data_IF_612427073329
#
_entry.id   IF_612427073329
#
_cell.length_a   1.000
_cell.length_b   1.000
_cell.length_c   1.000
_cell.angle_alpha   90.00
_cell.angle_beta   90.00
_cell.angle_gamma   90.00
#
_symmetry.space_group_name_H-M   'P 1'
#
loop_
_entity.id
_entity.type
_entity.pdbx_description
1 polymer ?
#
# COMPACT_ATOMS: atom_id res chain seq x y z
N UNK A 1 21.21 -20.01 -41.78
CA UNK A 1 20.22 -20.18 -40.63
C UNK A 1 20.96 -19.60 -39.24
N UNK A 2 20.07 -18.82 -39.13
CA UNK A 2 20.56 -17.87 -37.63
C UNK A 2 19.64 -18.57 -37.16
N UNK A 3 19.29 -20.11 -35.92
CA UNK A 3 18.49 -20.01 -35.05
C UNK A 3 19.25 -19.39 -33.82
N UNK A 4 18.82 -17.92 -33.75
CA UNK A 4 18.58 -16.88 -32.76
C UNK A 4 17.64 -17.91 -31.72
N UNK A 5 17.97 -18.54 -31.06
CA UNK A 5 17.45 -19.39 -29.53
C UNK A 5 17.67 -18.06 -28.57
N UNK A 6 16.57 -17.11 -28.85
CA UNK A 6 16.29 -16.48 -27.44
C UNK A 6 16.15 -17.28 -26.59
N UNK A 7 16.47 -17.86 -25.64
CA UNK A 7 16.95 -18.21 -24.30
C UNK A 7 16.03 -17.34 -23.35
N UNK A 8 14.76 -17.34 -23.48
CA UNK A 8 13.66 -16.76 -22.52
C UNK A 8 13.96 -16.85 -21.23
N UNK A 9 14.64 -15.38 -20.88
CA UNK A 9 14.99 -15.38 -19.17
C UNK A 9 14.01 -16.01 -18.71
N UNK A 10 13.87 -16.80 -17.13
CA UNK A 10 13.34 -17.66 -16.50
C UNK A 10 12.67 -16.32 -16.11
N UNK A 11 10.89 -16.83 -15.18
CA UNK A 11 9.91 -15.53 -15.21
C UNK A 11 9.41 -15.94 -13.43
N UNK A 12 9.07 -15.02 -13.00
CA UNK A 12 8.84 -15.76 -11.46
C UNK A 12 7.80 -14.03 -11.21
N UNK A 13 6.14 -14.99 -10.15
CA UNK A 13 5.59 -14.11 -9.52
C UNK A 13 6.59 -12.93 -8.63
N UNK A 14 5.83 -11.83 -8.71
CA UNK A 14 6.10 -10.62 -8.14
C UNK A 14 5.43 -9.75 -7.50
N UNK A 15 4.87 -9.43 -6.59
CA UNK A 15 3.60 -8.56 -5.96
C UNK A 15 4.34 -7.10 -6.68
N UNK A 16 3.59 -6.31 -7.48
CA UNK A 16 3.30 -5.17 -8.32
C UNK A 16 2.52 -4.24 -7.31
N UNK A 17 1.58 -4.14 -6.74
CA UNK A 17 0.56 -3.50 -6.09
C UNK A 17 -0.09 -4.23 -4.67
N UNK A 18 0.08 -3.69 -3.86
CA UNK A 18 -0.90 -3.89 -2.47
C UNK A 18 -1.41 -2.98 -1.76
N UNK A 19 -2.10 -3.13 -0.90
CA UNK A 19 -2.85 -2.16 -0.26
C UNK A 19 -2.80 -3.19 1.57
N UNK A 20 -2.98 -2.38 2.69
CA UNK A 20 -2.94 -3.13 3.60
C UNK A 20 -4.65 -3.23 3.78
N UNK A 21 -5.13 -4.04 4.30
CA UNK A 21 -6.13 -4.97 4.45
C UNK A 21 -6.71 -4.17 6.16
N UNK A 22 -8.16 -3.59 5.94
CA UNK A 22 -8.95 -3.01 7.05
C UNK A 22 -9.83 -3.92 7.29
N UNK A 23 -10.43 -3.84 8.19
CA UNK A 23 -11.46 -3.66 8.79
C UNK A 23 -12.58 -2.53 8.53
N UNK A 24 -12.95 -2.84 7.26
CA UNK A 24 -13.75 -1.78 6.55
C UNK A 24 -15.38 -1.35 7.32
N UNK A 25 -15.37 -0.09 8.52
CA UNK A 25 -17.15 0.06 8.50
C UNK A 25 -16.93 1.22 7.28
N UNK A 26 -18.35 1.13 6.56
CA UNK A 26 -19.06 1.94 5.86
C UNK A 26 -19.36 2.73 6.28
N UNK A 27 -18.79 4.14 5.30
CA UNK A 27 -18.85 5.43 5.88
C UNK A 27 -19.86 5.94 4.33
N UNK A 28 -20.91 7.17 4.22
CA UNK A 28 -21.29 7.51 3.11
C UNK A 28 -20.00 8.28 2.41
N UNK A 29 -19.23 8.63 3.01
CA UNK A 29 -17.96 8.87 2.16
C UNK A 29 -17.16 7.55 1.72
N UNK A 30 -16.89 6.97 2.29
CA UNK A 30 -16.34 5.56 1.96
C UNK A 30 -16.98 4.56 0.74
N UNK A 31 -18.00 4.39 0.68
CA UNK A 31 -19.05 3.78 0.21
C UNK A 31 -20.44 4.98 -0.41
N UNK A 32 -20.40 5.40 -0.96
CA UNK A 32 -21.20 6.42 -1.47
C UNK A 32 -22.58 5.45 -2.45
N UNK A 33 -22.21 4.47 -2.56
CA UNK A 33 -23.34 3.39 -3.02
C UNK A 33 -23.22 2.41 -2.63
N UNK A 34 -24.43 1.90 -2.23
CA UNK A 34 -24.50 0.49 -1.55
C UNK A 34 -23.68 -0.86 -2.94
N UNK A 35 -23.28 -1.84 -2.37
CA UNK A 35 -22.43 -2.52 -3.63
C UNK A 35 -23.37 -3.51 -4.22
N UNK A 36 -24.59 -3.68 -3.69
CA UNK A 36 -26.00 -4.22 -4.33
C UNK A 36 -25.94 -3.80 -5.77
N UNK A 37 -26.20 -4.51 -6.79
CA UNK A 37 -26.27 -3.88 -8.40
C UNK A 37 -25.39 -3.09 -8.62
N UNK A 38 -24.26 -2.74 -8.51
CA UNK A 38 -22.98 -2.17 -8.81
C UNK A 38 -22.09 -2.69 -9.39
N UNK A 39 -21.62 -1.73 -10.46
CA UNK A 39 -20.17 -2.06 -10.55
C UNK A 39 -19.46 -0.75 -9.94
N UNK A 40 -18.28 -1.70 -9.63
CA UNK A 40 -17.43 -0.66 -8.89
C UNK A 40 -15.64 -0.70 -9.82
N UNK A 41 -15.82 0.34 -10.41
CA UNK A 41 -14.07 0.20 -10.58
C UNK A 41 -13.17 0.74 -9.93
N UNK A 42 -12.29 0.38 -9.28
CA UNK A 42 -10.85 0.63 -8.46
C UNK A 42 -9.61 0.62 -10.00
N UNK A 43 -8.88 1.87 -9.55
CA UNK A 43 -7.46 2.24 -10.28
C UNK A 43 -6.21 1.80 -9.39
N UNK A 44 -5.56 0.78 -9.40
CA UNK A 44 -4.16 0.71 -8.78
C UNK A 44 -3.18 0.75 -9.88
N UNK A 45 -1.88 1.80 -9.67
CA UNK A 45 -0.79 1.67 -9.99
C UNK A 45 0.24 0.81 -10.04
N UNK A 46 0.26 -0.20 -11.15
CA UNK A 46 1.78 -0.84 -10.78
C UNK A 46 3.05 -0.69 -10.96
N UNK A 47 3.85 -1.17 -9.91
CA UNK A 47 5.45 -0.63 -10.23
C UNK A 47 6.52 -1.48 -10.39
N UNK A 48 6.25 -2.29 -11.40
CA UNK A 48 6.99 -2.89 -12.31
C UNK A 48 6.45 -3.78 -13.40
N UNK A 49 7.11 -4.36 -14.67
CA UNK A 49 6.40 -4.50 -15.97
C UNK A 49 6.64 -6.22 -15.60
N UNK A 50 5.60 -6.76 -16.49
CA UNK A 50 5.18 -7.83 -16.56
C UNK A 50 4.18 -8.48 -17.66
N UNK A 51 4.14 -9.39 -18.21
CA UNK A 51 3.64 -9.94 -19.41
C UNK A 51 1.83 -11.16 -18.70
N UNK A 52 1.83 -11.26 -17.64
CA UNK A 52 1.30 -12.11 -16.89
C UNK A 52 0.35 -11.60 -15.98
N UNK A 53 -0.54 -11.64 -15.14
CA UNK A 53 -1.26 -10.82 -14.09
C UNK A 53 -2.07 -12.00 -13.12
N UNK A 54 -1.55 -11.91 -12.02
CA UNK A 54 -3.09 -12.93 -10.85
C UNK A 54 -3.19 -11.55 -10.37
N UNK A 55 -4.45 -11.40 -9.41
CA UNK A 55 -4.76 -10.86 -8.10
C UNK A 55 -5.58 -11.60 -7.05
N UNK A 56 -5.30 -10.81 -5.81
CA UNK A 56 -5.41 -11.27 -4.53
C UNK A 56 -6.89 -10.37 -4.06
N UNK A 57 -7.90 -11.33 -3.66
CA UNK A 57 -9.27 -10.96 -3.47
C UNK A 57 -9.44 -11.09 -1.46
N UNK A 58 -9.83 -10.60 -1.03
CA UNK A 58 -10.02 -10.66 0.20
C UNK A 58 -11.12 -10.49 0.83
N UNK A 59 -11.90 -10.80 1.57
CA UNK A 59 -12.72 -10.94 2.24
C UNK A 59 -12.50 -11.14 3.88
N UNK A 60 -11.52 -10.91 4.51
CA UNK A 60 -10.74 -11.10 5.70
C UNK A 60 -11.41 -11.05 6.62
N UNK A 61 -12.38 -9.82 6.95
CA UNK A 61 -12.80 -8.95 7.85
C UNK A 61 -14.50 -9.61 7.61
N UNK A 62 -15.20 -9.81 5.98
CA UNK A 62 -16.23 -9.91 5.92
C UNK A 62 -16.62 -11.22 6.89
N UNK A 63 -18.30 -10.96 7.05
CA UNK A 63 -19.19 -12.41 8.31
C UNK A 63 -19.71 -12.63 7.32
N UNK A 64 -19.68 -12.45 6.18
CA UNK A 64 -20.62 -13.41 4.64
C UNK A 64 -20.17 -13.53 3.48
N UNK A 65 -20.33 -14.52 3.05
CA UNK A 65 -20.27 -14.70 1.05
C UNK A 65 -20.39 -13.47 0.37
N UNK A 66 -18.94 -12.69 -0.30
CA UNK A 66 -19.03 -12.00 -1.55
C UNK A 66 -19.11 -12.87 -2.50
N UNK A 67 -20.22 -12.54 -3.33
CA UNK A 67 -20.30 -13.12 -5.03
C UNK A 67 -19.76 -11.78 -6.17
N UNK A 68 -18.52 -11.80 -6.47
CA UNK A 68 -18.39 -11.13 -7.63
C UNK A 68 -18.92 -11.62 -8.95
N UNK A 69 -20.09 -10.96 -9.65
CA UNK A 69 -21.05 -12.00 -10.38
C UNK A 69 -19.88 -11.39 -11.69
N UNK A 70 -18.88 -10.60 -12.05
CA UNK A 70 -18.33 -10.17 -13.33
C UNK A 70 -16.90 -9.36 -12.68
N UNK A 71 -16.39 -9.53 -13.23
CA UNK A 71 -14.58 -8.89 -13.24
C UNK A 71 -13.77 -8.61 -14.35
N UNK A 72 -13.48 -7.90 -14.77
CA UNK A 72 -12.81 -7.36 -15.29
C UNK A 72 -11.10 -6.10 -15.46
N UNK A 73 -10.44 -6.76 -15.89
CA UNK A 73 -9.01 -5.92 -16.01
C UNK A 73 -9.11 -5.21 -17.41
N UNK A 74 -8.36 -3.78 -17.33
CA UNK A 74 -8.46 -3.11 -18.62
C UNK A 74 -6.83 -1.78 -18.19
N UNK A 75 -6.13 -1.10 -19.02
CA UNK A 75 -5.56 -0.13 -18.90
C UNK A 75 -6.41 0.81 -18.69
N UNK A 76 -6.16 1.66 -17.68
CA UNK A 76 -6.87 2.72 -17.49
C UNK A 76 -6.32 3.71 -18.46
N UNK A 77 -6.65 4.79 -19.24
CA UNK A 77 -6.71 5.39 -20.48
C UNK A 77 -5.94 6.94 -19.80
N UNK A 78 -6.55 7.67 -19.12
CA UNK A 78 -6.52 8.96 -18.41
C UNK A 78 -6.18 9.21 -17.10
N UNK A 79 -5.61 9.18 -16.14
CA UNK A 79 -5.41 9.53 -14.39
C UNK A 79 -6.65 10.15 -14.48
N UNK A 80 -7.63 10.10 -13.59
CA UNK A 80 -8.54 11.05 -12.90
C UNK A 80 -9.87 10.87 -13.45
N UNK A 81 -9.34 9.66 -14.55
CA UNK A 81 -11.16 9.48 -14.96
C UNK A 81 -11.28 8.12 -15.08
N UNK A 82 -12.86 7.30 -14.83
CA UNK A 82 -13.01 6.03 -15.45
C UNK A 82 -12.74 5.23 -16.71
N UNK A 83 -12.15 6.14 -17.78
CA UNK A 83 -12.26 5.67 -18.96
C UNK A 83 -11.20 4.36 -19.13
N UNK A 84 -11.17 3.63 -20.13
CA UNK A 84 -10.06 2.53 -20.43
C UNK A 84 -9.77 2.29 -21.79
N UNK A 85 -8.64 1.44 -21.60
CA UNK A 85 -8.71 0.74 -23.31
C UNK A 85 -9.28 -0.22 -23.48
N UNK A 86 -10.26 -0.47 -24.47
CA UNK A 86 -10.81 -1.18 -24.67
C UNK A 86 -10.04 -2.37 -25.22
N UNK A 87 -8.83 -1.75 -26.03
CA UNK A 87 -8.11 -3.09 -26.65
C UNK A 87 -7.86 -4.16 -25.46
N UNK A 88 -7.43 -3.58 -24.20
CA UNK A 88 -6.97 -4.23 -23.14
C UNK A 88 -8.16 -4.94 -22.37
N UNK A 89 -9.36 -4.84 -22.63
CA UNK A 89 -10.30 -5.07 -21.61
C UNK A 89 -10.19 -6.91 -21.24
N UNK A 90 -10.15 -7.30 -20.69
CA UNK A 90 -10.40 -8.43 -20.31
C UNK A 90 -10.92 -9.14 -19.06
N UNK A 91 -11.58 -10.21 -18.71
CA UNK A 91 -11.98 -11.08 -18.26
C UNK A 91 -11.47 -11.51 -16.92
N UNK A 92 -11.79 -11.63 -15.93
CA UNK A 92 -10.88 -12.30 -14.52
C UNK A 92 -11.73 -13.42 -14.38
N UNK A 93 -10.70 -14.50 -14.28
CA UNK A 93 -11.67 -15.85 -13.42
C UNK A 93 -11.22 -16.14 -12.24
N UNK A 94 -11.71 -16.80 -11.50
CA UNK A 94 -10.84 -17.67 -10.18
C UNK A 94 -11.85 -19.16 -10.47
N UNK A 95 -10.74 -19.81 -10.33
CA UNK A 95 -10.98 -21.79 -10.61
C UNK A 95 -11.71 -21.90 -11.89
N UNK A 96 -11.14 -21.09 -12.58
CA UNK A 96 -12.26 -21.50 -14.13
C UNK A 96 -13.41 -20.58 -14.41
N UNK A 97 -13.80 -19.64 -13.20
CA UNK A 97 -15.48 -19.38 -13.19
C UNK A 97 -15.00 -17.85 -13.44
N UNK A 98 -15.94 -16.96 -13.96
CA UNK A 98 -16.39 -15.71 -13.99
C UNK A 98 -16.99 -15.24 -12.69
N UNK A 99 -18.04 -16.22 -12.37
CA UNK A 99 -18.31 -15.75 -11.05
C UNK A 99 -17.34 -15.96 -10.06
N UNK A 100 -17.01 -15.12 -9.27
CA UNK A 100 -16.09 -15.65 -8.09
C UNK A 100 -17.13 -15.17 -6.69
N UNK A 101 -16.39 -16.38 -5.89
CA UNK A 101 -17.19 -16.35 -4.55
C UNK A 101 -15.88 -15.93 -3.29
N UNK A 102 -15.68 -15.44 -2.74
CA UNK A 102 -14.81 -14.98 -2.06
C UNK A 102 -15.39 -15.48 -0.45
N UNK A 103 -15.64 -16.13 0.45
CA UNK A 103 -15.94 -17.03 1.50
C UNK A 103 -16.19 -15.58 2.73
N UNK A 104 -16.52 -16.13 3.64
CA UNK A 104 -16.54 -15.41 4.85
C UNK A 104 -14.67 -15.44 5.42
N UNK A 105 -14.05 -14.67 5.85
CA UNK A 105 -12.98 -14.96 6.36
C UNK A 105 -11.65 -14.97 5.90
N UNK A 106 -11.60 -15.34 4.64
CA UNK A 106 -11.14 -16.07 3.46
C UNK A 106 -10.44 -14.68 2.33
N UNK A 107 -9.35 -14.99 1.71
CA UNK A 107 -8.49 -14.70 0.84
C UNK A 107 -8.49 -15.57 -0.45
N UNK A 108 -8.64 -15.23 -1.74
CA UNK A 108 -8.62 -16.11 -2.64
C UNK A 108 -7.59 -15.46 -4.16
N UNK A 109 -7.33 -16.34 -4.51
CA UNK A 109 -5.90 -16.03 -5.80
C UNK A 109 -7.04 -15.69 -7.49
N UNK A 110 -7.13 -15.10 -8.06
CA UNK A 110 -7.73 -15.50 -9.57
C UNK A 110 -6.93 -16.36 -10.21
N UNK A 111 -7.36 -16.40 -11.47
CA UNK A 111 -6.24 -17.19 -12.49
C UNK A 111 -5.56 -16.55 -13.00
N UNK A 112 -4.30 -16.68 -13.29
CA UNK A 112 -3.68 -16.36 -14.00
C UNK A 112 -3.93 -16.08 -15.74
N UNK A 113 -4.21 -14.52 -16.21
CA UNK A 113 -4.34 -13.84 -17.30
C UNK A 113 -3.41 -12.93 -17.97
N UNK A 114 -3.22 -13.53 -19.46
CA UNK A 114 -2.53 -12.75 -19.82
C UNK A 114 -2.61 -11.62 -20.21
N UNK A 115 -1.77 -10.56 -19.62
CA UNK A 115 -2.28 -9.15 -19.48
C UNK A 115 -0.57 -8.26 -19.57
N UNK A 116 -0.73 -7.87 -20.93
CA UNK A 116 1.15 -7.06 -20.44
C UNK A 116 1.09 -5.67 -20.43
N UNK A 117 1.38 -5.62 -19.44
CA UNK A 117 1.59 -4.04 -18.57
C UNK A 117 2.81 -3.64 -18.22
N UNK A 118 3.43 -2.28 -18.26
CA UNK A 118 4.83 -1.65 -18.04
C UNK A 118 4.52 -0.81 -16.38
N UNK A 119 5.79 -0.77 -16.15
CA UNK A 119 5.74 -0.15 -14.68
C UNK A 119 5.29 0.89 -14.82
N UNK A 120 4.87 1.38 -13.57
CA UNK A 120 3.90 3.08 -13.66
C UNK A 120 2.58 2.97 -14.39
N UNK A 121 2.28 1.99 -15.31
CA UNK A 121 1.10 1.90 -15.81
C UNK A 121 -0.28 2.27 -14.62
N UNK A 122 -1.91 2.46 -14.48
CA UNK A 122 -2.68 2.14 -14.09
C UNK A 122 -3.77 1.67 -14.61
N UNK A 123 -3.94 0.85 -13.81
CA UNK A 123 -4.84 -0.16 -14.21
C UNK A 123 -6.13 -0.24 -13.44
N UNK A 124 -7.27 -0.57 -14.38
CA UNK A 124 -8.82 -0.42 -13.98
C UNK A 124 -9.26 -1.70 -13.76
N UNK A 125 -9.36 -2.30 -12.37
CA UNK A 125 -10.17 -3.53 -11.45
C UNK A 125 -11.74 -2.99 -11.81
N UNK A 126 -12.42 -3.53 -12.39
CA UNK A 126 -13.92 -3.59 -12.43
C UNK A 126 -14.86 -4.75 -12.07
N UNK A 127 -15.09 -4.88 -10.71
CA UNK A 127 -16.05 -5.40 -10.42
C UNK A 127 -17.17 -5.01 -10.36
N UNK A 128 -18.49 -6.12 -10.79
CA UNK A 128 -19.50 -6.36 -10.70
C UNK A 128 -20.47 -7.77 -8.99
N UNK A 129 -21.35 -6.26 -8.43
CA UNK A 129 -21.48 -7.45 -7.25
C UNK A 129 -23.02 -7.37 -7.29
N UNK A 130 -23.68 -8.63 -7.46
CA UNK A 130 -24.81 -8.80 -7.80
C UNK A 130 -25.51 -8.61 -6.39
N UNK A 131 -25.04 -9.70 -5.79
CA UNK A 131 -25.85 -9.51 -3.80
C UNK A 131 -24.35 -9.01 -3.35
N UNK A 132 -24.19 -8.03 -2.46
CA UNK A 132 -22.96 -8.23 -1.13
C UNK A 132 -23.83 -8.02 -0.26
N UNK A 133 -22.64 -8.06 0.61
CA UNK A 133 -22.61 -7.46 2.50
C UNK A 133 -23.79 -5.99 2.10
N UNK A 134 -24.42 -6.00 3.56
CA UNK A 134 -24.83 -4.32 3.95
C UNK A 134 -23.78 -3.77 4.25
N UNK A 135 -23.69 -2.33 3.85
CA UNK A 135 -22.94 -1.43 4.74
C UNK A 135 -22.93 -1.27 6.22
N UNK A 136 -24.06 -2.40 6.60
CA UNK A 136 -23.45 -2.67 8.30
C UNK A 136 -23.19 -3.73 8.58
N UNK A 137 -22.56 -4.59 7.79
CA UNK A 137 -21.79 -5.76 7.46
C UNK A 137 -20.19 -5.51 7.69
N UNK A 138 -19.93 -6.10 8.30
CA UNK A 138 -17.76 -6.25 8.63
C UNK A 138 -17.61 -6.48 7.05
N UNK A 139 -16.63 -5.68 6.24
CA UNK A 139 -16.05 -5.84 5.19
C UNK A 139 -14.60 -5.66 5.00
N UNK A 140 -14.18 -6.20 4.13
CA UNK A 140 -12.46 -6.15 3.79
C UNK A 140 -12.67 -5.16 2.61
N UNK A 141 -11.29 -3.84 3.21
CA UNK A 141 -11.00 -2.95 2.54
C UNK A 141 -10.11 -1.93 2.61
N UNK A 142 -9.63 -0.81 2.12
CA UNK A 142 -9.09 0.02 2.40
C UNK A 142 -8.91 1.96 2.31
N UNK A 143 -9.47 2.65 3.43
CA UNK A 143 -9.36 3.65 3.40
C UNK A 143 -8.34 4.77 2.93
N UNK A 144 -8.35 5.80 2.23
CA UNK A 144 -7.23 6.15 1.82
C UNK A 144 -6.92 5.84 0.69
N UNK A 145 -7.05 5.50 -0.27
CA UNK A 145 -6.60 4.62 -1.84
C UNK A 145 -5.60 5.97 -2.20
N UNK A 146 -6.31 7.08 -1.67
CA UNK A 146 -5.36 7.74 -2.51
C UNK A 146 -5.70 8.33 -4.42
N UNK A 147 -6.25 7.38 -4.63
CA UNK A 147 -6.71 7.12 -5.98
C UNK A 147 -8.30 6.99 -6.38
N UNK A 148 -8.61 7.44 -7.28
CA UNK A 148 -10.61 7.39 -7.79
C UNK A 148 -11.16 5.98 -7.64
N UNK A 149 -11.98 5.53 -6.91
CA UNK A 149 -12.71 4.52 -6.86
C UNK A 149 -14.11 5.08 -7.96
N UNK A 150 -14.46 4.42 -8.17
CA UNK A 150 -15.97 4.69 -9.34
C UNK A 150 -17.56 3.79 -9.24
N UNK A 151 -18.21 4.37 -8.66
CA UNK A 151 -19.23 3.47 -8.84
C UNK A 151 -20.14 3.72 -9.62
N UNK A 152 -21.13 2.55 -10.21
CA UNK A 152 -22.57 2.87 -11.23
C UNK A 152 -23.18 1.51 -11.23
N UNK A 153 -24.67 1.70 -11.60
CA UNK A 153 -25.55 0.69 -11.55
C UNK A 153 -25.49 -0.34 -12.23
N UNK A 154 -25.89 -1.65 -12.18
CA UNK A 154 -25.70 -2.18 -13.04
C UNK A 154 -24.17 -2.99 -13.53
N UNK A 155 -24.11 -3.95 -14.30
CA UNK A 155 -23.61 -4.46 -14.88
C UNK A 155 -22.16 -3.93 -16.05
N UNK A 156 -21.48 -2.95 -15.68
CA UNK A 156 -21.04 -1.92 -16.28
C UNK A 156 -18.98 -2.48 -16.83
N UNK A 157 -18.96 -4.07 -15.99
CA UNK A 157 -17.62 -4.17 -16.49
C UNK A 157 -16.06 -3.79 -17.35
N UNK A 158 -17.41 -3.79 -18.42
CA UNK A 158 -16.46 -3.55 -20.09
C UNK A 158 -16.87 -1.79 -20.81
N UNK A 159 -17.36 -1.52 -19.89
CA UNK A 159 -17.54 -0.11 -20.16
C UNK A 159 -16.67 0.97 -20.29
N UNK A 160 -16.42 1.85 -21.68
CA UNK A 160 -15.09 2.19 -21.94
C UNK A 160 -15.01 3.43 -20.47
N UNK A 161 -16.46 4.28 -20.47
CA UNK A 161 -16.28 5.23 -19.56
C UNK A 161 -17.50 4.97 -18.81
N UNK A 162 -17.52 5.56 -17.42
CA UNK A 162 -19.21 5.54 -17.05
C UNK A 162 -19.73 7.22 -17.18
N UNK A 163 -20.87 6.83 -17.06
CA UNK A 163 -21.27 8.15 -17.01
C UNK A 163 -21.90 8.42 -15.64
N UNK A 164 -21.74 9.75 -15.68
CA UNK A 164 -22.04 10.49 -13.76
C UNK A 164 -21.76 9.07 -12.45
N UNK A 165 -20.63 8.65 -12.65
CA UNK A 165 -20.29 7.96 -11.48
C UNK A 165 -19.89 8.45 -9.78
N UNK A 166 -20.55 7.99 -8.85
CA UNK A 166 -20.39 7.95 -7.50
C UNK A 166 -18.90 7.99 -7.48
N UNK A 167 -18.23 8.36 -6.50
CA UNK A 167 -16.76 8.84 -6.47
C UNK A 167 -16.28 8.27 -4.94
N UNK A 168 -15.07 7.82 -4.88
CA UNK A 168 -14.44 7.79 -3.59
C UNK A 168 -13.25 7.28 -3.30
N UNK A 169 -12.30 7.20 -2.66
CA UNK A 169 -11.18 6.93 -1.88
C UNK A 169 -10.89 5.79 -1.58
N UNK A 170 -11.76 5.03 -1.85
CA UNK A 170 -11.46 3.78 -0.91
C UNK A 170 -11.60 2.71 -1.92
N UNK A 171 -10.52 1.64 -1.56
CA UNK A 171 -10.88 0.06 -2.04
C UNK A 171 -11.52 -0.84 -1.42
N UNK A 172 -11.87 -1.79 -1.68
CA UNK A 172 -13.32 -2.89 -1.84
C UNK A 172 -12.20 -4.58 -2.19
N UNK A 173 -12.13 -4.86 -1.54
CA UNK A 173 -12.04 -6.38 -1.20
C UNK A 173 -11.37 -6.66 -1.97
N UNK A 174 -9.90 -6.01 -2.60
CA UNK A 174 -8.56 -6.08 -3.11
C UNK A 174 -7.47 -6.08 -2.67
N UNK A 175 -6.60 -6.98 -2.35
CA UNK A 175 -5.50 -6.94 -1.65
C UNK A 175 -4.13 -6.69 -2.33
N UNK A 176 -3.87 -7.21 -3.19
CA UNK A 176 -2.88 -7.08 -4.09
C UNK A 176 -2.92 -7.73 -5.67
N UNK A 177 -1.81 -7.23 -6.56
CA UNK A 177 -1.80 -7.75 -7.71
C UNK A 177 -0.67 -7.88 -7.92
N UNK A 178 -0.28 -9.45 -8.66
CA UNK A 178 1.13 -9.97 -8.89
C UNK A 178 1.47 -9.82 -10.42
N UNK A 179 2.46 -9.67 -10.90
CA UNK A 179 2.72 -9.91 -12.55
C UNK A 179 3.75 -10.68 -12.31
N UNK A 180 4.28 -11.51 -13.84
CA UNK A 180 4.75 -12.86 -14.20
C UNK A 180 6.18 -11.63 -14.19
N UNK A 181 6.83 -11.67 -13.88
CA UNK A 181 8.44 -10.81 -14.36
C UNK A 181 9.64 -11.64 -14.33
N UNK A 182 10.44 -11.05 -15.33
CA UNK A 182 11.76 -11.87 -15.07
C UNK A 182 12.62 -12.05 -13.91
N UNK A 183 13.47 -13.32 -13.59
CA UNK A 183 13.26 -14.32 -12.46
C UNK A 183 14.40 -13.18 -11.90
N UNK A 184 14.46 -13.22 -10.52
CA UNK A 184 15.23 -12.28 -9.56
C UNK A 184 14.46 -10.79 -9.50
N UNK A 185 13.05 -10.45 -10.24
CA UNK A 185 12.46 -9.47 -9.41
C UNK A 185 11.88 -9.48 -7.60
N UNK A 186 12.08 -8.49 -7.35
CA UNK A 186 11.32 -8.91 -5.76
C UNK A 186 10.71 -7.51 -5.67
N UNK A 187 9.64 -7.84 -4.38
CA UNK A 187 8.83 -6.77 -3.97
C UNK A 187 10.08 -5.89 -2.65
N UNK A 188 9.39 -4.28 -2.62
CA UNK A 188 9.70 -3.98 -1.09
C UNK A 188 8.58 -3.56 -0.35
N UNK A 189 8.11 -4.04 0.70
CA UNK A 189 7.41 -3.90 1.67
C UNK A 189 7.74 -2.64 1.74
N UNK A 190 6.48 -1.60 2.27
CA UNK A 190 6.61 -0.57 2.87
C UNK A 190 5.79 -0.92 4.12
N UNK A 191 5.81 -0.86 5.09
CA UNK A 191 5.26 -1.13 6.32
C UNK A 191 5.20 0.05 7.35
N UNK A 192 4.23 0.54 7.62
CA UNK A 192 3.71 1.46 8.28
C UNK A 192 2.20 2.06 9.21
N UNK A 193 2.39 3.70 9.11
CA UNK A 193 0.81 3.78 9.44
C UNK A 193 0.41 5.00 8.28
N UNK A 194 -0.61 6.05 9.07
CA UNK A 194 -0.63 7.02 8.07
C UNK A 194 0.82 8.47 6.82
N UNK A 195 1.46 8.15 7.47
CA UNK A 195 2.70 8.13 6.98
C UNK A 195 3.16 7.52 5.86
N UNK A 196 3.00 6.22 5.72
CA UNK A 196 3.23 5.40 4.69
C UNK A 196 2.47 5.46 3.91
N UNK A 197 0.88 5.10 4.35
CA UNK A 197 -0.39 5.15 3.38
C UNK A 197 -0.51 6.49 2.85
N UNK A 198 0.23 7.95 2.72
CA UNK A 198 0.67 8.59 2.30
C UNK A 198 -0.61 9.69 2.66
N UNK A 199 -1.54 9.89 4.08
CA UNK A 199 -1.94 10.89 4.33
C UNK A 199 -1.88 12.30 3.84
N UNK A 200 -2.78 13.17 3.14
CA UNK A 200 -2.81 14.14 2.89
C UNK A 200 -2.13 14.49 1.35
N UNK A 201 -2.02 13.44 0.92
CA UNK A 201 -1.53 13.70 -0.60
C UNK A 201 -2.72 13.79 -1.58
N UNK A 202 -4.18 13.86 -1.35
CA UNK A 202 -5.22 13.63 -1.90
C UNK A 202 -5.93 15.23 -1.69
N UNK A 203 -5.54 15.73 -0.66
CA UNK A 203 -6.13 16.89 -0.47
C UNK A 203 -5.69 18.28 0.04
N UNK A 204 -4.43 17.57 0.91
CA UNK A 204 -4.25 18.34 2.39
C UNK A 204 -3.74 20.34 1.81
N UNK A 205 -2.98 19.98 1.00
CA UNK A 205 -2.06 21.44 0.38
C UNK A 205 -2.09 21.67 -1.20
N UNK A 206 -2.47 22.10 -1.63
CA UNK A 206 -2.71 23.13 -2.95
C UNK A 206 -2.12 22.17 -4.09
N UNK A 207 -2.75 21.85 -5.13
CA UNK A 207 -1.88 20.66 -5.91
C UNK A 207 -1.98 19.48 -6.05
N UNK A 208 -2.57 18.72 -4.41
CA UNK A 208 -2.74 17.44 -4.14
C UNK A 208 -4.51 17.26 -4.56
N UNK A 209 -4.49 16.22 -5.01
CA UNK A 209 -5.79 15.50 -5.36
C UNK A 209 -5.42 14.01 -5.47
N UNK A 210 -6.84 13.22 -5.62
CA UNK A 210 -6.89 11.58 -6.04
C UNK A 210 -5.83 11.91 -7.17
N UNK A 211 -5.37 10.45 -7.45
CA UNK A 211 -4.66 10.08 -8.75
C UNK A 211 -3.65 11.38 -9.33
N UNK A 212 -2.93 11.41 -8.26
CA UNK A 212 -1.55 11.89 -8.44
C UNK A 212 -0.28 11.22 -7.74
N UNK A 213 -0.76 9.95 -7.41
CA UNK A 213 0.55 9.31 -6.82
C UNK A 213 1.64 9.76 -6.22
N UNK A 214 1.63 10.77 -4.88
CA UNK A 214 2.53 11.22 -4.46
C UNK A 214 3.10 11.02 -2.97
N UNK A 215 2.69 9.82 -2.82
CA UNK A 215 2.88 9.12 -1.55
C UNK A 215 4.90 8.97 -1.73
N UNK A 216 5.28 8.62 -0.52
CA UNK A 216 6.71 8.80 -0.48
C UNK A 216 6.96 7.16 -1.30
N UNK A 217 6.42 5.82 -0.89
CA UNK A 217 6.31 5.12 -1.82
C UNK A 217 6.24 5.03 -3.67
N UNK A 218 5.33 6.09 -3.83
CA UNK A 218 4.70 6.50 -5.14
C UNK A 218 6.57 6.81 -5.87
N UNK A 219 6.94 7.73 -5.63
CA UNK A 219 8.27 8.60 -5.79
C UNK A 219 9.62 7.60 -5.51
N UNK A 220 9.25 6.62 -4.72
CA UNK A 220 10.15 5.60 -4.60
C UNK A 220 10.49 4.90 -5.50
N UNK A 221 8.82 4.02 -5.98
CA UNK A 221 8.79 3.72 -7.26
C UNK A 221 8.96 3.91 -8.85
N UNK A 222 9.35 5.05 -9.06
CA UNK A 222 9.53 6.36 -10.34
C UNK A 222 10.89 6.40 -10.09
N UNK A 223 11.83 5.89 -8.63
CA UNK A 223 13.50 6.27 -8.55
C UNK A 223 13.90 5.16 -9.25
N UNK A 224 13.25 3.80 -8.76
CA UNK A 224 13.98 2.23 -8.75
C UNK A 224 13.64 2.34 -10.88
N UNK A 225 12.22 2.24 -11.08
CA UNK A 225 12.21 2.08 -12.50
C UNK A 225 12.67 3.10 -13.53
N UNK A 226 13.15 4.67 -13.09
CA UNK A 226 14.25 5.15 -13.12
C UNK A 226 15.69 4.59 -13.61
N UNK A 227 16.39 3.58 -12.77
CA UNK A 227 17.58 3.36 -12.52
C UNK A 227 17.95 1.64 -12.85
N UNK A 228 18.55 1.49 -14.41
CA UNK A 228 19.00 0.58 -14.53
C UNK A 228 19.09 -0.93 -14.16
N UNK A 229 20.03 -0.95 -12.38
CA UNK A 229 19.79 -2.10 -11.61
C UNK A 229 18.83 -2.15 -10.63
N UNK A 230 17.94 -1.27 -10.45
CA UNK A 230 16.82 -1.12 -10.00
C UNK A 230 15.43 -1.33 -10.25
N UNK A 231 15.53 -1.50 -11.63
CA UNK A 231 13.82 -1.56 -12.28
C UNK A 231 13.08 -2.84 -12.43
N UNK A 232 13.74 -4.19 -11.91
CA UNK A 232 13.55 -5.07 -11.49
C UNK A 232 13.03 -5.37 -10.22
N UNK A 233 12.44 -3.58 -9.22
CA UNK A 233 12.10 -4.10 -8.16
C UNK A 233 10.97 -3.29 -8.07
N UNK A 234 9.56 -4.10 -7.09
CA UNK A 234 8.65 -3.35 -7.10
C UNK A 234 8.66 -2.72 -5.42
N UNK A 235 7.48 -2.03 -5.64
CA UNK A 235 6.66 -1.25 -4.09
C UNK A 235 5.35 -1.44 -4.04
N UNK A 236 5.43 -1.91 -2.19
CA UNK A 236 3.94 -2.26 -2.30
C UNK A 236 3.56 -1.79 -1.00
N UNK A 237 2.79 -1.18 -1.27
CA UNK A 237 2.41 -0.31 0.22
C UNK A 237 1.51 -1.12 1.37
N UNK A 238 1.90 -1.02 2.72
CA UNK A 238 1.19 -1.62 3.58
C UNK A 238 1.27 -0.71 4.52
N UNK A 239 0.81 0.68 4.00
CA UNK A 239 0.63 1.80 5.25
C UNK A 239 -0.75 1.95 5.84
N UNK A 240 -1.41 2.09 7.03
CA UNK A 240 -2.80 2.05 7.64
C UNK A 240 -2.90 3.36 8.59
N UNK A 241 -3.65 4.17 7.94
CA UNK A 241 -3.90 5.41 8.59
C UNK A 241 -4.74 5.56 10.36
N UNK A 242 -3.83 6.22 11.06
CA UNK A 242 -3.86 5.85 12.77
C UNK A 242 -3.57 4.50 13.39
N UNK A 243 -3.02 3.60 12.13
CA UNK A 243 -2.37 2.12 13.01
C UNK A 243 -1.00 2.53 13.81
N UNK A 244 -0.69 1.59 15.08
CA UNK A 244 0.32 1.52 15.72
C UNK A 244 0.66 -0.02 16.04
N UNK A 245 1.72 -0.01 16.59
CA UNK A 245 2.57 -1.21 16.84
C UNK A 245 1.54 -1.92 17.50
N UNK A 246 1.38 -1.40 18.84
CA UNK A 246 0.71 -2.17 20.19
C UNK A 246 -1.04 -2.38 20.16
N UNK A 247 -1.67 -1.34 19.59
CA UNK A 247 -3.13 -1.42 19.38
C UNK A 247 -3.31 -0.45 18.49
N UNK A 248 -4.35 -1.44 17.93
CA UNK A 248 -5.65 -0.17 16.88
C UNK A 248 -6.75 -1.09 16.96
N UNK A 249 -7.75 -0.54 16.45
CA UNK A 249 -9.22 -0.39 16.24
C UNK A 249 -10.00 0.53 15.01
N UNK A 250 -10.87 0.34 14.09
CA UNK A 250 -11.19 -1.19 14.19
C UNK A 250 -10.26 -2.28 13.74
N UNK A 251 -9.21 -1.56 12.79
CA UNK A 251 -8.40 -3.27 12.21
C UNK A 251 -6.82 -3.74 12.79
N UNK A 252 -6.19 -4.37 12.76
CA UNK A 252 -5.42 -5.44 13.65
C UNK A 252 -4.32 -4.58 13.68
N UNK A 253 -3.62 -4.72 14.85
CA UNK A 253 -2.34 -3.61 15.11
C UNK A 253 -1.42 -4.29 14.35
N UNK A 254 -0.25 -3.23 14.41
CA UNK A 254 0.57 -3.73 13.71
C UNK A 254 1.70 -4.79 13.54
N UNK A 255 1.67 -5.56 14.94
CA UNK A 255 2.49 -6.49 15.23
C UNK A 255 1.56 -7.84 15.08
N UNK A 256 0.43 -7.44 14.85
CA UNK A 256 -0.70 -8.37 14.61
C UNK A 256 -0.83 -8.82 13.02
N UNK A 257 -0.64 -7.78 12.15
CA UNK A 257 -0.72 -7.61 10.87
C UNK A 257 0.37 -7.43 10.25
N UNK A 258 1.63 -7.67 10.84
CA UNK A 258 2.73 -7.74 10.08
C UNK A 258 3.56 -9.03 9.69
N UNK A 259 3.09 -10.23 10.28
CA UNK A 259 3.23 -11.45 9.56
C UNK A 259 2.58 -11.66 8.13
N UNK A 260 1.10 -11.54 8.79
CA UNK A 260 0.51 -11.44 7.15
C UNK A 260 0.89 -10.70 5.88
N UNK A 261 0.76 -9.21 6.04
CA UNK A 261 1.52 -8.08 5.41
C UNK A 261 3.13 -7.82 4.69
N UNK A 262 3.45 -8.54 5.37
CA UNK A 262 5.01 -9.26 4.67
C UNK A 262 4.79 -10.64 3.87
N UNK A 263 4.21 -11.65 4.53
CA UNK A 263 4.75 -13.09 4.01
C UNK A 263 3.22 -13.29 3.17
N UNK A 264 2.92 -12.68 3.04
CA UNK A 264 1.31 -13.31 2.03
C UNK A 264 1.38 -12.39 0.49
N UNK A 265 2.76 -12.15 0.45
CA UNK A 265 2.96 -11.15 -1.35
C UNK A 265 4.40 -11.97 -2.23
N UNK A 266 4.08 -12.39 -3.22
CA UNK A 266 5.01 -12.98 -4.15
C UNK A 266 6.24 -12.07 -4.34
N UNK A 267 7.47 -12.97 -4.19
CA UNK A 267 8.97 -12.16 -4.73
C UNK A 267 9.19 -11.08 -3.61
N UNK A 268 8.59 -11.22 -1.98
CA UNK A 268 9.38 -10.23 -1.23
C UNK A 268 10.62 -10.52 -1.12
N UNK A 269 11.62 -9.50 -0.84
CA UNK A 269 12.89 -9.39 -0.62
C UNK A 269 13.55 -8.26 0.00
N UNK A 270 12.50 -7.17 0.61
CA UNK A 270 12.52 -6.38 1.10
C UNK A 270 11.44 -5.83 2.20
N UNK A 271 11.84 -5.37 3.05
CA UNK A 271 10.91 -4.52 3.96
C UNK A 271 11.40 -3.36 4.60
N UNK A 272 10.97 -1.92 4.57
CA UNK A 272 11.06 -0.58 4.58
C UNK A 272 9.83 -0.46 6.02
N UNK A 273 10.27 -0.35 6.98
CA UNK A 273 9.49 -0.38 8.79
C UNK A 273 9.90 1.63 8.81
N UNK A 274 8.61 2.08 8.71
CA UNK A 274 8.35 3.67 9.17
C UNK A 274 7.28 3.24 10.31
N UNK A 275 7.22 2.93 11.02
CA UNK A 275 6.38 3.08 11.83
C UNK A 275 6.49 2.98 13.77
N UNK A 276 5.53 3.55 14.27
CA UNK A 276 5.44 3.72 15.79
C UNK A 276 5.12 5.40 16.14
N UNK A 277 4.91 5.95 15.37
CA UNK A 277 4.23 7.08 15.71
C UNK A 277 3.56 7.38 16.36
N UNK A 278 2.51 6.26 16.48
CA UNK A 278 0.85 6.50 16.82
C UNK A 278 0.93 5.63 18.15
N UNK A 279 2.25 5.24 18.18
CA UNK A 279 2.20 4.34 20.00
C UNK A 279 2.71 5.60 20.96
N UNK A 280 3.22 6.96 20.31
CA UNK A 280 3.90 7.86 20.88
C UNK A 280 3.04 8.90 21.14
N UNK A 281 1.73 9.56 20.55
CA UNK A 281 0.76 10.27 20.37
C UNK A 281 0.23 10.32 21.66
N UNK A 282 0.06 11.84 22.59
CA UNK A 282 -0.55 12.09 23.55
C UNK A 282 0.24 11.35 25.00
N UNK A 283 1.62 10.64 25.11
CA UNK A 283 2.37 9.60 25.68
C UNK A 283 2.72 10.46 27.20
N UNK A 284 2.28 9.86 28.17
CA UNK A 284 2.40 10.43 29.52
C UNK A 284 3.63 9.36 30.26
N UNK A 285 4.04 8.11 29.40
CA UNK A 285 5.20 7.52 30.17
C UNK A 285 5.73 6.88 29.13
N UNK A 286 7.10 7.01 29.98
CA UNK A 286 8.55 6.63 28.77
C UNK A 286 8.47 4.67 28.76
N UNK A 287 7.92 4.17 29.90
CA UNK A 287 7.72 2.28 29.77
C UNK A 287 6.98 2.02 28.37
N UNK A 288 6.94 2.97 27.41
CA UNK A 288 6.45 2.68 26.17
C UNK A 288 7.40 1.89 25.86
N UNK A 289 8.75 2.51 25.81
CA UNK A 289 10.17 1.95 25.15
C UNK A 289 9.95 0.55 24.89
N UNK A 290 9.74 0.31 26.48
CA UNK A 290 10.22 -1.37 26.75
C UNK A 290 9.35 -2.50 26.43
N UNK A 291 8.32 -1.98 25.85
CA UNK A 291 6.93 -2.21 25.04
C UNK A 291 7.28 -2.54 23.67
N UNK A 292 7.59 -1.89 23.02
CA UNK A 292 7.99 -1.45 21.48
C UNK A 292 9.17 -1.95 21.38
N UNK A 293 10.36 -2.39 21.82
CA UNK A 293 11.46 -2.55 21.35
C UNK A 293 11.35 -4.26 21.10
N UNK A 294 10.95 -5.15 22.02
CA UNK A 294 10.95 -6.26 21.85
C UNK A 294 9.66 -6.66 20.26
N UNK A 295 9.08 -5.43 20.18
CA UNK A 295 7.53 -6.02 18.95
C UNK A 295 8.96 -5.42 17.40
N UNK A 296 9.59 -5.01 17.52
CA UNK A 296 10.34 -4.32 16.70
C UNK A 296 11.04 -5.74 16.21
N UNK A 297 11.70 -6.28 17.75
CA UNK A 297 13.00 -7.13 17.13
C UNK A 297 12.19 -8.45 16.69
N UNK A 298 10.77 -8.55 17.25
CA UNK A 298 10.35 -10.02 16.40
C UNK A 298 10.06 -9.78 14.69
N UNK A 299 9.68 -8.10 14.34
CA UNK A 299 9.66 -8.19 12.69
C UNK A 299 11.00 -8.07 12.28
N UNK A 300 11.98 -7.84 12.97
CA UNK A 300 13.17 -7.90 11.93
C UNK A 300 13.86 -9.71 11.85
N UNK A 301 13.20 -10.08 13.34
CA UNK A 301 13.72 -11.40 13.26
C UNK A 301 12.81 -12.51 12.25
N UNK A 302 11.49 -12.23 11.93
CA UNK A 302 10.75 -12.90 11.35
C UNK A 302 11.34 -12.64 9.48
N UNK A 303 11.49 -11.06 9.34
CA UNK A 303 12.14 -10.36 8.15
C UNK A 303 13.88 -11.47 7.68
N UNK A 304 14.41 -11.96 8.25
CA UNK A 304 15.27 -12.84 8.47
C UNK A 304 15.66 -14.04 8.65
N UNK A 305 14.57 -14.36 9.20
CA UNK A 305 13.81 -16.12 9.03
C UNK A 305 13.02 -16.32 8.08
N UNK A 306 13.11 -15.12 7.13
CA UNK A 306 12.38 -15.79 5.86
C UNK A 306 13.76 -15.38 4.57
N UNK A 307 14.80 -14.90 5.17
CA UNK A 307 15.51 -14.41 4.10
C UNK A 307 15.07 -13.24 3.45
N UNK A 308 14.53 -11.90 3.69
CA UNK A 308 14.01 -10.54 3.90
C UNK A 308 14.70 -9.45 4.29
N UNK A 309 15.52 -8.58 3.53
CA UNK A 309 16.28 -7.41 4.42
C UNK A 309 15.33 -6.61 4.71
N UNK A 310 15.73 -5.98 5.79
CA UNK A 310 14.73 -4.98 6.66
C UNK A 310 15.27 -4.06 6.81
N UNK A 311 15.35 -2.61 6.71
CA UNK A 311 15.97 -1.31 6.48
C UNK A 311 14.61 -0.19 7.73
N UNK A 312 15.14 -0.09 8.77
CA UNK A 312 14.49 0.79 9.67
C UNK A 312 14.73 2.11 9.07
N UNK A 313 13.44 2.88 9.15
CA UNK A 313 13.23 4.03 8.80
C UNK A 313 12.79 5.27 10.51
N UNK A 314 13.62 5.83 10.89
CA UNK A 314 13.44 5.90 12.22
C UNK A 314 12.11 6.82 12.37
N UNK A 315 11.45 7.09 13.61
CA UNK A 315 10.22 7.62 13.51
C UNK A 315 10.96 9.59 13.19
N UNK A 316 9.64 10.09 12.64
CA UNK A 316 9.88 11.63 12.47
C UNK A 316 9.32 12.15 13.72
N UNK A 317 9.83 13.43 13.51
CA UNK A 317 9.82 14.39 14.35
C UNK A 317 9.02 15.11 14.54
N UNK A 318 8.25 15.00 16.05
CA UNK A 318 6.82 15.37 15.73
C UNK A 318 5.86 16.54 16.51
N UNK A 319 7.34 17.84 17.08
CA UNK A 319 7.22 18.54 17.88
C UNK A 319 6.37 19.92 17.99
N UNK A 320 5.47 20.05 17.04
CA UNK A 320 4.78 20.38 16.71
C UNK A 320 3.67 20.15 16.43
N UNK A 321 3.26 18.84 16.73
CA UNK A 321 1.88 18.23 16.77
C UNK A 321 1.07 18.37 18.27
N UNK A 322 -0.01 18.85 18.46
CA UNK A 322 -1.06 19.01 19.50
C UNK A 322 -0.74 17.53 20.56
N UNK A 323 -0.27 16.50 19.97
CA UNK A 323 -0.39 15.70 20.94
C UNK A 323 1.16 15.08 21.01
N UNK A 324 2.35 15.97 21.03
CA UNK A 324 3.42 15.55 21.06
C UNK A 324 3.63 16.20 22.79
N UNK A 325 4.57 15.47 23.66
CA UNK A 325 4.75 15.27 24.86
C UNK A 325 6.25 15.33 25.05
N UNK A 326 7.25 15.57 26.35
CA UNK A 326 8.66 15.80 26.15
C UNK A 326 8.69 13.88 26.36
N UNK A 327 7.76 13.10 27.62
CA UNK A 327 7.73 11.51 27.48
C UNK A 327 7.54 10.74 26.06
N UNK A 328 7.05 11.60 24.94
CA UNK A 328 6.87 10.87 23.79
C UNK A 328 8.44 11.17 23.01
N UNK A 329 8.81 12.51 23.20
CA UNK A 329 9.76 12.51 22.51
C UNK A 329 11.30 12.05 22.91
N UNK A 330 11.25 11.91 24.48
CA UNK A 330 11.92 10.52 25.19
C UNK A 330 12.21 9.29 24.74
N UNK A 331 10.91 8.97 24.37
CA UNK A 331 11.02 7.34 23.75
C UNK A 331 10.97 7.35 22.30
N UNK A 332 10.89 8.51 21.51
CA UNK A 332 11.57 8.94 19.98
C UNK A 332 12.31 8.47 19.85
N UNK A 333 13.25 9.11 20.52
CA UNK A 333 15.11 9.56 20.63
C UNK A 333 15.37 8.56 20.58
N UNK A 334 15.08 7.35 21.93
CA UNK A 334 15.40 6.39 22.53
C UNK A 334 15.38 5.40 21.32
N UNK A 335 13.95 5.06 20.84
CA UNK A 335 13.89 4.24 19.80
C UNK A 335 14.91 4.49 18.30
N UNK A 336 14.89 5.64 18.14
CA UNK A 336 15.51 5.73 16.70
C UNK A 336 17.03 5.94 17.18
N UNK A 337 17.57 5.93 18.12
CA UNK A 337 18.79 5.47 18.60
C UNK A 337 19.11 4.04 18.46
N UNK A 338 18.15 3.31 18.96
CA UNK A 338 17.96 1.64 19.16
C UNK A 338 18.20 0.99 17.71
N UNK A 339 17.29 2.03 16.87
CA UNK A 339 17.45 1.33 15.04
C UNK A 339 18.64 1.75 14.74
N UNK A 340 19.41 2.70 15.03
CA UNK A 340 20.91 3.02 14.30
C UNK A 340 21.96 2.34 14.91
N UNK A 341 21.29 1.17 16.11
CA UNK A 341 22.84 0.63 16.65
C UNK A 341 22.37 -0.60 16.37
N UNK A 342 24.04 -1.30 16.47
CA UNK A 342 23.78 -2.67 15.93
C UNK A 342 23.00 -3.61 16.77
N UNK A 343 22.60 -3.37 17.82
CA UNK A 343 21.36 -4.28 18.77
C UNK A 343 20.37 -4.08 17.98
N UNK A 344 19.93 -3.59 16.82
CA UNK A 344 18.25 -3.63 16.50
C UNK A 344 18.63 -4.71 15.30
N UNK A 345 19.73 -5.09 14.97
CA UNK A 345 20.06 -5.96 13.72
C UNK A 345 19.12 -5.75 12.44
N UNK A 346 18.90 -4.72 12.19
CA UNK A 346 18.29 -3.53 10.88
C UNK A 346 19.62 -3.62 9.75
N UNK A 347 19.28 -4.25 8.66
CA UNK A 347 20.55 -4.09 7.47
C UNK A 347 20.42 -2.65 7.26
N UNK A 348 19.93 -2.03 7.25
CA UNK A 348 20.48 -0.40 7.02
C UNK A 348 19.50 0.41 7.91
N UNK A 349 19.79 1.56 7.51
CA UNK A 349 18.76 3.03 7.94
C UNK A 349 18.00 3.74 6.46
N UNK A 350 17.21 4.12 6.42
CA UNK A 350 16.78 5.34 5.77
C UNK A 350 16.41 6.47 6.28
N UNK A 351 17.01 6.95 6.36
CA UNK A 351 16.75 8.41 7.46
C UNK A 351 16.19 9.11 7.33
N UNK A 352 14.65 9.28 6.79
CA UNK A 352 13.09 9.94 6.73
C UNK A 352 13.66 11.16 8.26
N UNK A 353 14.02 10.91 9.13
CA UNK A 353 14.17 11.76 10.19
C UNK A 353 14.85 12.60 10.31
N UNK A 354 16.01 12.53 9.55
CA UNK A 354 17.05 14.45 9.50
C UNK A 354 16.83 14.76 8.16
N UNK A 355 16.40 13.71 7.20
CA UNK A 355 15.80 14.58 5.94
C UNK A 355 14.80 15.53 6.33
N UNK A 356 13.82 15.34 7.12
CA UNK A 356 12.25 16.47 7.37
C UNK A 356 12.84 17.34 8.39
N UNK A 357 13.50 16.83 9.23
CA UNK A 357 13.72 17.91 10.64
C UNK A 357 14.31 19.06 9.93
N UNK A 358 13.27 20.14 11.39
CA UNK A 358 13.87 21.47 11.26
C UNK A 358 15.40 21.33 12.38
N UNK A 359 16.47 22.06 11.45
CA UNK A 359 17.65 22.38 11.72
C UNK A 359 17.23 23.26 12.81
N UNK A 360 16.61 24.28 13.27
CA UNK A 360 16.53 24.93 14.53
C UNK A 360 16.12 24.62 15.33
N UNK A 361 15.09 23.15 14.89
CA UNK A 361 13.99 22.80 16.38
C UNK A 361 13.83 20.76 15.96
N UNK A 362 15.18 20.12 16.01
CA UNK A 362 14.75 18.76 15.84
C UNK A 362 14.38 17.77 15.82
N UNK A 363 13.50 18.29 17.10
CA UNK A 363 12.37 17.55 16.85
C UNK A 363 10.83 17.90 16.85
N UNK A 364 11.03 18.70 15.58
CA UNK A 364 9.54 19.33 14.82
C UNK A 364 10.01 18.90 13.13
N UNK A 365 8.93 18.48 12.32
CA UNK A 365 9.50 18.68 11.08
C UNK A 365 9.15 20.03 10.98
N UNK A 366 10.27 20.78 9.51
CA UNK A 366 10.45 21.66 8.58
C UNK A 366 8.93 22.10 8.33
N UNK A 367 8.78 23.62 8.92
CA UNK A 367 7.03 24.19 8.64
C UNK A 367 6.59 24.04 7.20
N UNK A 368 7.64 23.95 6.29
CA UNK A 368 7.06 23.81 4.97
C UNK A 368 6.73 22.71 4.40
N UNK A 369 7.10 21.34 4.86
CA UNK A 369 6.75 20.07 5.17
C UNK A 369 5.49 19.68 5.92
N UNK A 370 5.38 19.97 7.01
CA UNK A 370 4.38 19.31 7.79
C UNK A 370 3.65 21.25 8.71
N UNK A 371 2.97 22.00 7.34
CA UNK A 371 1.86 23.14 7.69
C UNK A 371 0.79 23.05 8.28
N UNK A 372 0.43 21.52 8.66
CA UNK A 372 -1.05 21.77 8.70
C UNK A 372 -1.30 21.17 10.43
N UNK A 373 -0.89 20.13 10.60
CA UNK A 373 -0.62 19.43 11.78
C UNK A 373 0.79 19.03 12.37
N UNK A 374 1.93 19.03 11.73
CA UNK A 374 2.75 19.01 12.43
C UNK A 374 3.66 17.61 12.93
N UNK A 375 3.17 16.49 12.08
CA UNK A 375 3.09 15.22 12.53
C UNK A 375 3.30 14.82 10.87
N UNK A 376 2.31 15.02 9.54
CA UNK A 376 2.86 14.22 8.26
C UNK A 376 3.19 15.35 7.31
N UNK A 377 4.07 14.64 6.45
CA UNK A 377 5.12 15.69 5.52
C UNK A 377 4.53 15.41 4.41
N UNK A 378 3.42 16.43 4.36
CA UNK A 378 2.80 16.42 3.14
C UNK A 378 3.28 17.08 2.00
N UNK A 379 4.48 17.60 1.76
CA UNK A 379 5.26 18.30 0.46
C UNK A 379 6.65 17.44 0.87
N UNK A 380 6.35 16.93 1.81
CA UNK A 380 7.69 16.32 2.07
C UNK A 380 8.26 14.69 1.60
N UNK A 381 7.19 14.38 1.14
CA UNK A 381 7.34 13.02 0.54
C UNK A 381 7.96 12.52 -0.57
N UNK A 382 8.38 13.59 -1.20
CA UNK A 382 9.75 13.66 -2.49
C UNK A 382 10.44 13.77 -1.78
N UNK A 383 11.02 14.68 -0.79
CA UNK A 383 12.39 14.46 0.00
C UNK A 383 12.23 13.14 0.90
N UNK A 384 11.25 12.66 1.23
CA UNK A 384 11.41 11.26 1.74
C UNK A 384 12.35 9.97 0.95
N UNK A 385 11.59 10.05 -0.67
CA UNK A 385 11.81 9.02 -1.56
C UNK A 385 13.31 9.57 -1.90
N UNK A 386 13.59 10.60 -1.94
CA UNK A 386 15.12 11.27 -2.57
C UNK A 386 16.28 10.55 -1.70
N UNK A 387 15.99 10.44 -0.54
CA UNK A 387 17.10 10.45 0.76
C UNK A 387 17.58 8.22 0.23
N UNK A 388 16.49 7.78 -0.23
CA UNK A 388 16.58 6.75 -0.46
C UNK A 388 17.61 6.03 -1.64
N UNK A 389 19.02 5.60 -0.77
CA UNK A 389 19.68 4.95 -1.33
C UNK A 389 19.42 3.67 -2.35
N UNK A 390 19.32 3.65 -3.65
CA UNK A 390 18.78 2.84 -4.37
C UNK A 390 19.83 1.58 -4.46
N UNK A 391 21.25 1.69 -3.84
CA UNK A 391 21.92 0.40 -3.78
C UNK A 391 22.11 -0.47 -2.74
N UNK A 392 21.12 0.13 -2.06
CA UNK A 392 20.23 -0.77 -0.99
C UNK A 392 19.73 -1.92 -1.37
N UNK A 393 19.22 -2.27 -2.59
CA UNK A 393 17.87 -2.96 -3.97
C UNK A 393 18.81 -3.47 -5.13
N UNK A 394 19.92 -3.27 -4.95
CA UNK A 394 20.40 -3.63 -6.51
C UNK A 394 21.21 -4.94 -5.77
#
# INVERSE_FOLDING_TARGET
>A
MNNDERISKPMSWVTTWGTAEENFIATPEGMPRPLEDTTVRQIVRVTTSGDKMKLRLSNRYGKSDVVIRSMHVAKQVKADQSAIDMSTDTAVKASGSEEILIPAGEVIETDPLDFRVKALDNIAISMYFGAAPSAADQMTGHRGARATTYQVSGNQVATEIFSSPATTTSWYFLADVSLMSPAGSKAVICFGDSITDGFGTDWAVPGKRPDTYTRWGDFFAERLQANEGTKHISVVNKGIGANSILGSWPTDSGRDRFKRDLLGHDGVGYCILLFGVNDLLSLSDTGKYDRLIPEYQKMVALCHENGIKIYGAPILPFGKSQDHTEAAEEVRTRINAWMRSPESHMDGIIDFESALADPEDPKSILPKYAPLDGLHPYDGYETMAEVIDLTMFA
#
